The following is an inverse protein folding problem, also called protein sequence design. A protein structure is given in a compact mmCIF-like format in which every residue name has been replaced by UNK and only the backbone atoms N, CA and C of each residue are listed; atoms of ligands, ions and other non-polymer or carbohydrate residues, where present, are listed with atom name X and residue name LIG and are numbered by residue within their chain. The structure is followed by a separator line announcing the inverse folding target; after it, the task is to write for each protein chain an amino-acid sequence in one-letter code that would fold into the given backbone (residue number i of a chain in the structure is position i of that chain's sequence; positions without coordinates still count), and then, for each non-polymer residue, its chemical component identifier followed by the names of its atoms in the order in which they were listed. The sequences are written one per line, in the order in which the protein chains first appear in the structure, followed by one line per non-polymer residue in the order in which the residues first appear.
data_IF_486065924697
#
_entry.id   IF_486065924697
#
_cell.length_a   1.000
_cell.length_b   1.000
_cell.length_c   1.000
_cell.angle_alpha   90.00
_cell.angle_beta   90.00
_cell.angle_gamma   90.00
#
_symmetry.space_group_name_H-M   'P 1'
#
loop_
_entity.id
_entity.type
_entity.pdbx_description
1 polymer ?
#
# COMPACT_ATOMS: atom_id res chain seq x y z
N UNK A 1 8.10 5.94 -13.66
CA UNK A 1 7.33 6.84 -12.88
C UNK A 1 8.22 7.77 -12.26
N UNK A 2 7.58 8.99 -12.20
CA UNK A 2 8.85 9.91 -11.05
C UNK A 2 7.69 9.86 -9.58
N UNK A 3 9.17 9.84 -8.47
CA UNK A 3 8.84 9.55 -7.25
C UNK A 3 7.16 10.17 -6.71
N UNK A 4 7.13 11.61 -7.22
CA UNK A 4 5.87 12.22 -7.02
C UNK A 4 4.78 11.75 -7.31
N UNK A 5 4.40 10.88 -8.39
CA UNK A 5 3.27 10.10 -8.15
C UNK A 5 3.33 8.93 -7.62
N UNK A 6 3.99 8.73 -6.93
CA UNK A 6 3.52 8.37 -5.88
C UNK A 6 3.09 7.84 -4.69
N UNK A 7 2.11 7.68 -3.68
CA UNK A 7 1.68 7.89 -2.54
C UNK A 7 2.06 6.76 -1.94
N UNK A 8 2.06 6.67 -0.20
CA UNK A 8 2.11 6.17 0.72
C UNK A 8 1.15 5.61 1.90
N UNK A 9 1.13 4.39 1.74
CA UNK A 9 0.08 3.55 2.53
C UNK A 9 0.88 2.37 3.56
N UNK A 10 0.56 2.37 4.53
CA UNK A 10 1.19 1.75 5.84
C UNK A 10 0.01 1.28 7.00
N UNK A 11 0.80 0.19 7.74
CA UNK A 11 0.09 -0.24 8.99
C UNK A 11 0.85 -0.19 10.05
N UNK A 12 1.56 0.78 10.42
CA UNK A 12 2.79 0.86 10.99
C UNK A 12 3.85 0.15 12.09
N UNK A 13 3.90 -0.61 11.12
CA UNK A 13 4.82 -1.86 10.91
C UNK A 13 5.73 -2.10 9.50
N UNK A 14 4.97 -1.70 8.45
CA UNK A 14 5.25 -1.49 6.82
C UNK A 14 4.59 -0.83 6.22
N UNK A 15 4.95 -0.89 5.05
CA UNK A 15 4.09 0.47 4.11
C UNK A 15 4.47 0.15 2.43
N UNK A 16 2.95 0.70 1.41
CA UNK A 16 3.09 0.79 0.13
C UNK A 16 3.45 1.29 -0.50
N UNK A 17 3.89 1.55 -1.27
CA UNK A 17 4.04 2.90 -2.21
C UNK A 17 3.13 2.79 -3.78
N UNK A 18 2.21 3.31 -3.65
CA UNK A 18 1.01 3.05 -4.65
C UNK A 18 1.10 4.42 -5.91
N UNK A 19 1.48 4.22 -7.16
CA UNK A 19 1.63 5.05 -8.37
C UNK A 19 -0.10 5.64 -8.51
N UNK A 20 0.44 6.55 -9.00
CA UNK A 20 -1.14 7.34 -9.76
C UNK A 20 -1.19 6.34 -11.05
N UNK A 21 -0.96 5.27 -11.58
CA UNK A 21 -1.42 4.67 -12.50
C UNK A 21 -2.15 3.23 -11.68
N UNK A 22 -2.65 3.52 -10.46
CA UNK A 22 -2.79 2.13 -9.67
C UNK A 22 -2.29 0.90 -9.69
N UNK A 23 -0.89 0.71 -10.12
CA UNK A 23 0.30 -0.22 -9.65
C UNK A 23 0.66 0.35 -7.90
N UNK A 24 0.87 -0.65 -7.30
CA UNK A 24 1.60 -1.17 -6.06
C UNK A 24 3.20 -1.52 -6.42
N UNK A 25 4.24 -0.70 -6.28
CA UNK A 25 5.56 -0.66 -7.45
C UNK A 25 6.41 -0.95 -5.98
N UNK A 26 6.28 -0.86 -4.76
CA UNK A 26 7.11 -1.53 -3.49
C UNK A 26 5.88 -1.28 -2.25
N UNK A 27 6.48 -2.76 -1.81
CA UNK A 27 5.99 -3.05 -0.82
C UNK A 27 6.95 -4.29 -0.11
N UNK A 28 7.12 -4.16 1.20
CA UNK A 28 8.19 -4.87 2.77
C UNK A 28 7.40 -5.90 3.26
N UNK A 29 7.39 -7.24 3.32
CA UNK A 29 6.55 -7.62 4.18
C UNK A 29 7.91 -8.62 4.46
N UNK A 30 6.72 -9.08 6.27
CA UNK A 30 6.30 -8.06 6.89
C UNK A 30 6.17 -7.12 7.78
N UNK A 31 8.04 -6.42 7.59
CA UNK A 31 8.05 -5.07 8.64
C UNK A 31 9.07 -4.07 7.12
N UNK A 32 8.98 -2.95 7.69
CA UNK A 32 9.78 -2.40 6.73
C UNK A 32 11.44 -2.41 6.45
N UNK A 33 12.05 -3.52 7.16
CA UNK A 33 13.14 -3.74 6.91
C UNK A 33 13.71 -5.05 6.18
N UNK A 34 12.20 -5.37 6.14
CA UNK A 34 12.26 -7.14 5.48
C UNK A 34 12.41 -6.83 4.47
N UNK A 35 12.29 -8.18 3.45
CA UNK A 35 12.83 -8.27 1.86
C UNK A 35 11.70 -7.87 1.30
N UNK A 36 11.71 -7.18 0.12
CA UNK A 36 10.13 -6.75 -0.68
C UNK A 36 9.94 -7.89 -1.04
N UNK A 37 8.65 -7.98 -1.63
CA UNK A 37 8.13 -8.55 -2.74
C UNK A 37 7.44 -7.67 -4.01
N UNK A 38 7.38 -6.49 -3.87
CA UNK A 38 7.18 -5.25 -4.71
C UNK A 38 8.57 -4.71 -5.18
N UNK A 39 8.95 -4.69 -6.25
CA UNK A 39 10.29 -3.99 -6.42
C UNK A 39 10.30 -3.04 -7.75
N UNK A 40 9.40 -3.00 -8.68
CA UNK A 40 9.06 -2.41 -9.62
C UNK A 40 9.45 -0.66 -9.55
N UNK A 41 9.25 0.10 -8.35
CA UNK A 41 10.27 1.30 -8.08
C UNK A 41 11.76 1.22 -7.75
N UNK A 42 12.17 0.45 -8.10
CA UNK A 42 13.46 0.24 -8.19
C UNK A 42 14.40 -0.03 -9.54
N UNK A 43 13.32 -0.90 -10.37
CA UNK A 43 13.32 -1.23 -11.31
C UNK A 43 12.35 -1.75 -12.79
N UNK A 44 11.79 -1.99 -12.65
CA UNK A 44 10.87 -2.84 -14.02
C UNK A 44 9.83 -3.59 -13.74
N UNK A 45 8.79 -3.47 -13.96
CA UNK A 45 7.51 -4.15 -13.78
C UNK A 45 7.71 -5.70 -13.23
N UNK A 46 8.71 -6.69 -14.09
CA UNK A 46 9.08 -7.92 -13.68
C UNK A 46 9.62 -7.97 -12.78
N UNK A 47 10.31 -6.69 -11.99
CA UNK A 47 10.10 -7.28 -10.38
C UNK A 47 9.46 -7.14 -9.16
N UNK A 48 8.55 -7.38 -9.43
CA UNK A 48 7.36 -7.41 -8.93
C UNK A 48 6.43 -6.13 -8.38
N UNK A 49 4.99 -6.42 -8.79
CA UNK A 49 4.28 -5.03 -8.73
C UNK A 49 2.69 -5.89 -8.49
N UNK A 50 2.08 -5.01 -8.01
CA UNK A 50 0.47 -5.45 -7.81
C UNK A 50 -0.48 -4.07 -8.59
N UNK A 51 -0.78 -4.17 -9.55
CA UNK A 51 -1.75 -3.04 -10.72
C UNK A 51 -3.01 -3.62 -10.63
N UNK A 52 -3.88 -2.25 -10.40
CA UNK A 52 -5.35 -2.55 -10.54
C UNK A 52 -5.60 -1.16 -11.78
N UNK A 53 -5.90 -1.32 -12.67
CA UNK A 53 -6.50 0.06 -13.46
C UNK A 53 -7.62 -0.78 -14.23
N UNK A 54 -8.76 0.73 -15.14
CA UNK A 54 -8.73 0.33 -16.31
C UNK A 54 -8.39 -0.36 -17.16
N UNK A 55 -9.03 -1.15 -17.88
CA UNK A 55 -8.88 -2.10 -19.14
C UNK A 55 -8.51 -1.22 -20.45
N UNK A 56 -9.40 0.11 -20.63
CA UNK A 56 -9.16 0.57 -21.90
C UNK A 56 -8.10 1.90 -21.63
N UNK A 57 -8.68 2.77 -22.31
CA UNK A 57 -8.09 4.18 -22.21
C UNK A 57 -8.35 5.15 -20.77
N UNK A 58 -7.52 5.63 -19.94
CA UNK A 58 -7.57 6.41 -19.25
C UNK A 58 -7.40 8.19 -19.47
N UNK A 59 -9.09 8.57 -19.80
CA UNK A 59 -9.13 10.22 -19.70
C UNK A 59 -7.91 10.78 -18.81
N UNK A 60 -8.51 10.89 -17.35
CA UNK A 60 -7.79 11.66 -16.29
C UNK A 60 -8.05 10.47 -15.29
N UNK A 61 -7.35 11.00 -14.82
CA UNK A 61 -6.70 10.39 -12.90
C UNK A 61 -6.84 11.83 -11.77
N UNK A 62 -7.63 11.40 -11.28
CA UNK A 62 -7.51 12.17 -9.57
C UNK A 62 -6.58 11.44 -8.64
N UNK A 63 -6.27 11.55 -7.66
CA UNK A 63 -5.95 11.11 -6.36
C UNK A 63 -5.81 12.04 -5.29
N UNK A 64 -6.31 11.51 -3.92
CA UNK A 64 -6.27 11.84 -2.76
C UNK A 64 -6.05 10.87 -1.68
N UNK A 65 -5.80 11.65 -0.55
CA UNK A 65 -6.37 10.65 0.93
C UNK A 65 -7.79 11.14 1.14
N UNK A 66 -8.49 9.96 1.97
CA UNK A 66 -9.54 10.34 3.07
C UNK A 66 -9.14 11.32 3.84
N UNK A 67 -10.09 12.82 4.09
CA UNK A 67 -9.23 13.71 5.06
C UNK A 67 -9.59 12.70 6.24
N UNK A 68 -7.71 13.25 7.09
CA UNK A 68 -7.47 12.62 8.19
C UNK A 68 -6.77 11.48 8.42
N UNK A 69 -6.50 10.47 7.25
CA UNK A 69 -6.22 9.16 6.95
C UNK A 69 -5.63 9.02 6.27
N UNK A 70 -4.72 7.74 6.25
CA UNK A 70 -3.76 7.19 5.04
C UNK A 70 -4.47 6.05 4.37
N UNK A 71 -6.33 6.30 3.90
CA UNK A 71 -6.79 5.74 2.77
C UNK A 71 -6.32 6.55 1.42
N UNK A 72 -6.06 5.77 0.57
CA UNK A 72 -5.86 6.44 -0.37
C UNK A 72 -7.04 6.27 -1.39
N UNK A 73 -7.82 6.87 -1.90
CA UNK A 73 -8.05 6.90 -3.46
C UNK A 73 -7.91 7.54 -4.48
N UNK A 74 -8.04 7.10 -5.56
CA UNK A 74 -7.74 6.84 -6.97
C UNK A 74 -8.94 7.18 -8.21
N UNK A 75 -9.27 7.56 -8.61
CA UNK A 75 -9.93 7.72 -9.61
C UNK A 75 -10.03 8.00 -10.82
N UNK A 76 -10.71 7.08 -11.67
CA UNK A 76 -9.99 6.89 -12.99
C UNK A 76 -11.03 7.17 -14.04
N UNK A 77 -11.20 8.27 -14.99
CA UNK A 77 -12.23 8.26 -15.66
C UNK A 77 -11.91 7.71 -17.20
N UNK A 78 -12.45 7.13 -17.64
CA UNK A 78 -12.61 6.27 -18.78
C UNK A 78 -14.00 7.05 -19.95
N UNK A 79 -13.95 6.61 -21.23
CA UNK A 79 -15.00 6.64 -22.08
C UNK A 79 -16.46 5.95 -21.46
N UNK A 80 -16.33 4.76 -20.88
CA UNK A 80 -17.41 4.06 -20.64
C UNK A 80 -17.95 4.41 -19.41
N UNK A 81 -17.27 5.08 -18.55
CA UNK A 81 -17.57 5.50 -17.28
C UNK A 81 -16.31 6.04 -16.14
N UNK A 82 -16.87 5.93 -15.04
CA UNK A 82 -15.35 6.31 -13.24
C UNK A 82 -15.68 5.08 -12.40
N UNK A 83 -14.32 4.91 -12.36
CA UNK A 83 -14.05 3.77 -11.03
C UNK A 83 -13.37 4.47 -10.38
N UNK A 84 -13.46 4.10 -9.09
CA UNK A 84 -12.25 4.15 -8.08
C UNK A 84 -11.53 2.90 -7.10
N UNK A 85 -10.20 3.06 -7.07
CA UNK A 85 -9.46 2.23 -6.76
C UNK A 85 -8.89 3.10 -5.02
N UNK A 86 -9.79 1.95 -4.30
CA UNK A 86 -9.74 2.47 -2.58
C UNK A 86 -8.51 1.96 -1.92
N UNK A 87 -7.13 2.09 -1.54
CA UNK A 87 -6.17 1.22 -1.47
C UNK A 87 -5.57 1.38 0.26
N UNK A 88 -5.85 0.73 1.04
CA UNK A 88 -5.05 1.37 2.07
C UNK A 88 -4.47 -0.07 2.97
N UNK A 89 -3.85 -0.33 3.87
CA UNK A 89 -3.35 -1.20 5.10
C UNK A 89 -3.67 -0.49 6.42
N UNK A 90 -4.76 -1.71 7.17
CA UNK A 90 -5.23 -1.47 8.12
C UNK A 90 -3.78 -1.78 9.21
N UNK A 91 -3.84 -0.20 10.32
CA UNK A 91 -3.01 -0.58 11.50
C UNK A 91 -3.12 -1.60 12.23
N UNK A 92 -1.90 -2.39 12.16
CA UNK A 92 -1.75 -3.58 12.78
C UNK A 92 -1.43 -4.01 14.32
N UNK A 93 -2.66 -4.62 14.92
CA UNK A 93 -3.05 -4.58 16.37
C UNK A 93 -2.28 -6.25 16.86
N UNK A 94 -1.23 -6.54 16.30
CA UNK A 94 -1.21 -8.16 16.89
C UNK A 94 -1.39 -9.18 15.76
N UNK A 95 -1.74 -8.97 14.72
CA UNK A 95 -2.01 -9.75 13.38
C UNK A 95 -0.85 -9.69 12.17
N UNK A 96 -1.17 -10.30 11.39
CA UNK A 96 -0.55 -10.41 10.20
C UNK A 96 -0.52 -9.54 9.35
N UNK A 97 0.19 -8.43 8.27
CA UNK A 97 -0.16 -7.67 7.31
C UNK A 97 -0.83 -7.82 6.39
N UNK A 98 -1.85 -7.03 5.94
CA UNK A 98 -2.14 -6.64 5.09
C UNK A 98 -2.31 -5.55 4.24
N UNK A 99 -2.70 -5.56 2.36
CA UNK A 99 -2.95 -4.98 1.77
C UNK A 99 -4.04 -5.08 1.39
N UNK A 100 -5.06 -4.14 1.27
CA UNK A 100 -6.47 -4.26 0.68
C UNK A 100 -7.12 -2.76 -0.45
N UNK A 101 -7.29 -3.59 -1.26
CA UNK A 101 -7.89 -2.64 -2.34
C UNK A 101 -9.58 -2.91 -2.72
N UNK A 102 -10.49 -2.29 -2.77
CA UNK A 102 -11.61 -1.94 -3.03
C UNK A 102 -11.76 -1.58 -4.50
N UNK A 103 -12.26 -1.56 -5.69
CA UNK A 103 -12.54 -1.28 -6.74
C UNK A 103 -14.36 -0.75 -6.93
N UNK A 104 -14.64 0.57 -6.75
CA UNK A 104 -15.70 0.86 -7.07
C UNK A 104 -16.21 1.70 -8.00
N UNK A 105 -17.41 1.33 -8.87
CA UNK A 105 -18.19 2.19 -10.19
C UNK A 105 -18.57 3.02 -9.62
N UNK A 106 -17.94 4.71 -10.06
CA UNK A 106 -18.69 5.62 -9.53
C UNK A 106 -20.09 6.22 -10.81
N UNK A 107 -19.68 5.64 -12.33
CA UNK A 107 -20.22 5.99 -13.08
C UNK A 107 -20.54 5.50 -14.42
N UNK A 108 -21.33 4.66 -14.84
CA UNK A 108 -21.03 3.68 -15.71
C UNK A 108 -21.22 2.57 -15.76
N UNK A 109 -19.90 1.86 -16.73
CA UNK A 109 -19.20 0.31 -16.60
C UNK A 109 -17.90 0.73 -17.17
N UNK A 110 -17.28 0.05 -16.21
CA UNK A 110 -15.65 0.39 -16.31
C UNK A 110 -15.47 -0.56 -16.50
N UNK A 111 -14.61 -1.58 -17.55
CA UNK A 111 -13.98 -2.73 -17.66
C UNK A 111 -12.64 -2.52 -16.73
N UNK A 112 -12.13 -3.48 -15.85
CA UNK A 112 -10.69 -3.09 -15.21
C UNK A 112 -10.08 -4.60 -15.19
N UNK A 113 -8.35 -4.08 -14.61
CA UNK A 113 -7.89 -5.53 -15.25
C UNK A 113 -7.06 -5.48 -13.91
N UNK A 114 -6.88 -6.18 -13.51
CA UNK A 114 -5.65 -6.60 -12.20
C UNK A 114 -4.38 -7.85 -12.85
N UNK A 115 -3.46 -7.17 -12.42
CA UNK A 115 -1.97 -7.88 -12.52
C UNK A 115 -1.23 -7.55 -11.08
N UNK A 116 -1.07 -9.36 -10.60
CA UNK A 116 -0.11 -9.31 -9.46
C UNK A 116 1.02 -10.28 -9.83
N UNK A 117 2.26 -9.20 -10.15
CA UNK A 117 3.41 -10.29 -10.07
C UNK A 117 4.09 -9.94 -9.08
N UNK A 118 4.08 -11.09 -8.31
CA UNK A 118 4.87 -11.60 -6.76
C UNK A 118 6.72 -12.12 -6.77
N UNK A 119 7.39 -11.27 -6.71
CA UNK A 119 8.82 -11.22 -6.93
C UNK A 119 9.48 -10.98 -5.58
N UNK A 120 10.13 -11.85 -4.33
CA UNK A 120 10.68 -12.08 -3.08
C UNK A 120 11.67 -11.18 -3.66
N UNK A 121 12.29 -10.94 -2.41
CA UNK A 121 14.06 -11.09 -2.38
C UNK A 121 14.35 -9.83 -3.25
N UNK A 122 13.52 -8.75 -3.69
CA UNK A 122 13.79 -7.61 -4.31
C UNK A 122 13.63 -7.83 -5.50
N UNK A 123 13.02 -8.79 -6.02
CA UNK A 123 12.64 -9.00 -7.50
C UNK A 123 13.26 -10.36 -8.10
N UNK A 124 14.08 -11.46 -7.18
CA UNK A 124 15.15 -12.20 -7.40
C UNK A 124 14.10 -13.69 -7.52
N UNK A 125 13.20 -13.47 -6.51
CA UNK A 125 12.85 -14.85 -6.41
C UNK A 125 11.08 -15.44 -7.06
N UNK A 126 10.88 -16.22 -7.86
CA UNK A 126 9.55 -16.32 -8.42
C UNK A 126 8.78 -17.27 -7.40
N UNK A 127 7.82 -16.73 -7.12
CA UNK A 127 7.22 -17.71 -5.33
C UNK A 127 6.48 -19.27 -6.70
N UNK A 128 6.10 -20.29 -5.85
CA UNK A 128 5.52 -20.86 -6.27
C UNK A 128 3.75 -20.72 -5.65
N UNK A 129 3.15 -20.61 -7.00
CA UNK A 129 1.47 -20.31 -6.82
C UNK A 129 0.66 -21.53 -7.06
N UNK A 130 -0.23 -21.59 -5.92
CA UNK A 130 -1.52 -22.56 -5.79
C UNK A 130 -2.88 -21.54 -5.43
N UNK A 131 -3.88 -22.39 -6.14
CA UNK A 131 -5.23 -21.96 -6.28
C UNK A 131 -5.63 -22.46 -5.18
N UNK A 132 -6.70 -21.96 -4.23
CA UNK A 132 -7.27 -21.76 -3.13
C UNK A 132 -8.22 -21.65 -3.31
N UNK A 133 -9.45 -21.79 -2.77
CA UNK A 133 -10.57 -21.49 -1.89
C UNK A 133 -10.74 -19.99 -1.87
N UNK A 134 -11.25 -19.29 -2.85
CA UNK A 134 -11.52 -17.58 -2.70
C UNK A 134 -10.17 -17.16 -3.02
N UNK A 135 -8.93 -17.83 -3.81
CA UNK A 135 -7.83 -16.93 -4.28
C UNK A 135 -6.90 -17.69 -4.28
N UNK A 136 -5.73 -17.07 -4.43
CA UNK A 136 -3.88 -17.82 -4.64
C UNK A 136 -3.54 -17.51 -3.32
N UNK A 137 -2.14 -18.50 -3.29
CA UNK A 137 -1.52 -18.53 -2.08
C UNK A 137 0.00 -18.39 -2.76
N UNK A 138 0.47 -17.34 -2.98
CA UNK A 138 2.16 -17.39 -3.70
C UNK A 138 2.96 -17.47 -2.46
N UNK A 139 4.20 -18.34 -2.69
CA UNK A 139 5.13 -18.98 -1.37
C UNK A 139 6.93 -18.77 -1.54
N UNK A 140 7.32 -18.69 -1.28
CA UNK A 140 8.86 -18.78 -1.39
C UNK A 140 9.35 -18.62 -0.35
N UNK A 141 10.58 -19.55 -0.01
CA UNK A 141 11.13 -20.08 1.23
C UNK A 141 9.66 -19.72 2.62
N UNK A 142 10.55 -19.26 3.49
CA UNK A 142 10.11 -18.62 4.79
C UNK A 142 8.50 -18.10 4.58
N UNK A 143 8.13 -17.12 3.49
CA UNK A 143 7.67 -15.69 2.99
C UNK A 143 5.91 -16.71 2.44
N UNK A 144 4.93 -16.51 2.32
CA UNK A 144 3.48 -16.65 1.43
C UNK A 144 3.04 -15.52 1.81
N UNK A 145 2.37 -15.15 0.48
CA UNK A 145 1.34 -14.04 0.67
C UNK A 145 -0.17 -15.13 0.27
N UNK A 146 -1.13 -14.47 0.41
CA UNK A 146 -2.47 -15.25 0.17
C UNK A 146 -3.39 -13.98 -0.08
N UNK A 147 -3.43 -13.61 -1.45
CA UNK A 147 -4.50 -12.88 -2.28
C UNK A 147 -5.72 -13.54 -2.45
N UNK A 148 -6.71 -13.40 -1.40
CA UNK A 148 -8.32 -13.48 -1.28
C UNK A 148 -9.28 -12.00 -2.40
N UNK A 149 -10.10 -12.95 -2.91
CA UNK A 149 -11.15 -12.11 -3.90
C UNK A 149 -12.21 -12.90 -4.41
N UNK A 150 -13.54 -12.33 -4.74
CA UNK A 150 -14.39 -12.85 -5.55
C UNK A 150 -14.05 -12.95 -6.61
N UNK A 151 -13.01 -12.02 -7.52
CA UNK A 151 -13.01 -12.10 -8.66
C UNK A 151 -12.22 -13.05 -9.66
N UNK A 152 -12.96 -13.87 -10.77
CA UNK A 152 -11.99 -15.44 -11.16
C UNK A 152 -10.75 -14.68 -11.43
N UNK A 153 -9.50 -15.31 -10.80
CA UNK A 153 -8.13 -15.40 -11.31
C UNK A 153 -7.79 -16.49 -12.07
N UNK A 154 -6.64 -16.12 -13.03
CA UNK A 154 -6.07 -16.71 -14.26
C UNK A 154 -4.53 -16.31 -14.08
N UNK A 155 -3.67 -17.51 -14.01
CA UNK A 155 -2.29 -17.70 -14.61
C UNK A 155 -1.82 -17.01 -15.71
N UNK A 156 -0.64 -15.92 -16.11
CA UNK A 156 -0.12 -15.62 -17.59
C UNK A 156 0.97 -15.43 -17.01
N UNK A 157 2.35 -15.92 -17.67
CA UNK A 157 3.22 -15.44 -17.94
C UNK A 157 4.22 -15.39 -16.41
N UNK A 158 4.16 -16.67 -15.90
CA UNK A 158 4.57 -16.09 -14.48
C UNK A 158 3.95 -15.00 -12.88
N UNK A 159 2.55 -14.24 -13.49
CA UNK A 159 1.72 -13.57 -12.93
C UNK A 159 0.38 -13.89 -12.81
N UNK A 160 -0.19 -13.87 -12.07
CA UNK A 160 -1.59 -13.93 -11.49
C UNK A 160 -2.80 -12.45 -12.41
N UNK A 161 -3.67 -12.51 -13.53
CA UNK A 161 -4.41 -11.50 -14.04
C UNK A 161 -5.91 -11.86 -13.46
N UNK A 162 -6.16 -10.75 -13.73
CA UNK A 162 -8.23 -10.56 -13.60
C UNK A 162 -8.41 -9.52 -14.46
N UNK A 163 -9.27 -10.00 -15.13
CA UNK A 163 -10.21 -9.00 -16.48
C UNK A 163 -11.81 -8.97 -15.61
N UNK A 164 -12.20 -7.69 -15.43
CA UNK A 164 -13.55 -7.58 -14.36
C UNK A 164 -14.34 -6.24 -14.88
N UNK A 165 -15.76 -6.00 -14.79
CA UNK A 165 -16.10 -5.19 -14.76
C UNK A 165 -17.02 -4.70 -13.54
N UNK A 166 -16.46 -3.12 -13.25
CA UNK A 166 -17.14 -2.97 -12.00
C UNK A 166 -18.28 -1.70 -12.36
N UNK A 167 -19.99 -1.68 -12.24
CA UNK A 167 -20.91 -0.86 -12.99
C UNK A 167 -21.27 0.10 -11.54
N UNK A 168 -21.73 1.17 -11.69
CA UNK A 168 -21.98 2.21 -10.77
C UNK A 168 -23.02 1.70 -9.62
N UNK A 169 -22.16 1.91 -8.51
CA UNK A 169 -22.62 1.45 -7.00
C UNK A 169 -22.43 -0.21 -6.58
N UNK A 170 -21.49 -1.33 -8.06
CA UNK A 170 -20.90 -1.95 -7.70
C UNK A 170 -19.47 -1.84 -6.83
N UNK A 171 -18.66 -2.94 -6.54
CA UNK A 171 -17.56 -3.37 -5.76
C UNK A 171 -16.95 -4.30 -5.54
N UNK A 172 -15.85 -4.10 -5.97
CA UNK A 172 -15.10 -5.63 -5.82
C UNK A 172 -13.81 -5.60 -5.13
N UNK A 173 -13.55 -6.56 -4.28
CA UNK A 173 -12.47 -6.62 -3.46
C UNK A 173 -11.25 -7.79 -3.32
N UNK A 174 -10.08 -7.05 -3.33
CA UNK A 174 -8.87 -7.74 -2.94
C UNK A 174 -7.92 -7.32 -1.20
N UNK A 175 -7.71 -8.55 -1.04
CA UNK A 175 -6.62 -8.56 0.23
C UNK A 175 -5.61 -9.12 -0.01
N UNK A 176 -4.56 -8.66 -0.10
CA UNK A 176 -3.14 -9.25 0.01
C UNK A 176 -2.75 -9.42 2.03
N UNK A 177 -2.29 -10.66 2.18
CA UNK A 177 -1.88 -10.95 3.23
C UNK A 177 -0.84 -11.89 3.56
N UNK A 178 0.02 -11.53 3.75
CA UNK A 178 1.74 -12.36 4.35
C UNK A 178 1.45 -13.11 5.73
N UNK A 179 1.75 -14.08 5.47
CA UNK A 179 2.09 -15.48 7.00
C UNK A 179 3.24 -16.24 6.06
N UNK A 180 3.94 -16.73 7.71
CA UNK A 180 4.95 -17.37 7.47
C UNK A 180 3.87 -18.85 6.29
N UNK A 181 5.43 -19.02 5.47
CA UNK A 181 5.13 -20.60 4.83
C UNK A 181 5.07 -21.60 5.41
N UNK A 182 4.80 -21.24 6.38
CA UNK A 182 4.92 -23.21 7.28
C UNK A 182 3.35 -22.88 8.39
N UNK A 183 2.87 -22.03 8.21
CA UNK A 183 1.66 -21.51 8.94
C UNK A 183 0.29 -21.79 7.85
N UNK A 184 -0.99 -21.24 8.31
CA UNK A 184 -1.99 -21.23 7.55
C UNK A 184 -2.30 -19.63 6.95
N UNK A 185 -2.73 -19.42 5.94
CA UNK A 185 -2.97 -18.06 5.59
C UNK A 185 -3.92 -16.84 6.64
N UNK A 186 -4.89 -17.89 7.26
CA UNK A 186 -6.11 -17.12 8.26
C UNK A 186 -7.46 -16.81 7.94
N UNK A 187 -8.08 -16.80 8.38
CA UNK A 187 -9.11 -15.53 7.57
C UNK A 187 -8.86 -14.20 7.01
N UNK A 188 -9.48 -14.06 6.21
CA UNK A 188 -9.53 -12.35 5.72
C UNK A 188 -10.51 -11.89 6.09
N UNK A 189 -10.38 -10.60 6.60
CA UNK A 189 -11.31 -9.79 7.09
C UNK A 189 -12.42 -9.14 5.93
N UNK A 190 -13.31 -9.07 6.19
CA UNK A 190 -14.13 -8.10 5.39
C UNK A 190 -13.81 -6.78 5.10
N UNK A 191 -13.41 -6.44 4.05
CA UNK A 191 -12.42 -5.37 3.30
C UNK A 191 -13.31 -4.15 3.47
N UNK A 192 -14.77 -4.28 3.54
CA UNK A 192 -15.63 -3.02 3.87
C UNK A 192 -15.28 -2.57 5.52
N UNK A 193 -15.23 -3.80 6.32
CA UNK A 193 -15.27 -3.56 7.54
C UNK A 193 -13.66 -2.88 8.01
N UNK A 194 -12.98 -3.77 7.34
CA UNK A 194 -11.42 -3.65 7.43
C UNK A 194 -11.27 -1.78 7.27
N UNK A 195 -11.86 -1.06 5.89
CA UNK A 195 -11.79 0.36 5.27
C UNK A 195 -12.69 0.56 6.34
N UNK A 196 -13.52 0.63 7.15
CA UNK A 196 -14.61 1.22 8.16
C UNK A 196 -13.46 1.80 9.47
N UNK A 197 -12.78 0.20 10.04
CA UNK A 197 -11.98 0.33 11.13
C UNK A 197 -10.56 1.37 10.55
N UNK A 198 -10.28 1.12 9.76
CA UNK A 198 -8.92 1.55 9.57
C UNK A 198 -9.02 3.23 9.50
N UNK A 199 -10.49 3.43 8.98
CA UNK A 199 -10.87 5.06 8.91
C UNK A 199 -10.78 5.77 10.57
N UNK A 200 -11.59 5.05 10.93
CA UNK A 200 -11.74 4.97 12.70
C UNK A 200 -10.53 5.06 13.41
N UNK A 201 -9.66 4.41 13.26
CA UNK A 201 -8.20 4.43 13.74
C UNK A 201 -7.24 5.68 13.75
N UNK A 202 -7.23 5.97 12.49
CA UNK A 202 -6.81 7.06 11.54
C UNK A 202 -6.96 8.40 12.04
N UNK A 203 -9.05 8.99 12.10
CA UNK A 203 -9.92 9.74 12.52
C UNK A 203 -9.30 10.27 13.85
N UNK A 204 -9.58 9.40 14.54
CA UNK A 204 -9.17 9.47 16.28
C UNK A 204 -7.87 9.59 16.46
N UNK A 205 -6.91 9.29 15.72
CA UNK A 205 -5.41 9.49 15.94
C UNK A 205 -5.28 11.01 15.31
N UNK A 206 -5.44 11.40 14.20
CA UNK A 206 -5.78 12.86 13.55
C UNK A 206 -6.52 14.05 14.35
N UNK A 207 -7.40 13.77 15.14
CA UNK A 207 -8.50 14.75 16.16
C UNK A 207 -7.54 15.09 17.42
N UNK A 208 -6.35 14.15 17.51
CA UNK A 208 -5.12 14.82 18.62
C UNK A 208 -4.43 15.97 18.16
N UNK A 209 -4.33 15.93 16.86
CA UNK A 209 -3.72 17.03 16.62
C UNK A 209 -4.12 18.92 17.00
N UNK A 210 -3.19 19.34 17.89
CA UNK A 210 -3.41 20.94 18.54
C UNK A 210 -3.24 21.78 17.49
N UNK A 211 -2.27 21.62 16.61
CA UNK A 211 -1.83 22.79 15.48
C UNK A 211 -3.12 23.41 14.72
N UNK A 212 -3.27 24.68 15.12
CA UNK A 212 -4.11 25.38 14.46
C UNK A 212 -3.43 26.46 13.79
N UNK A 213 -3.45 26.79 12.56
CA UNK A 213 -2.43 27.72 12.00
C UNK A 213 -3.26 27.50 10.47
N UNK A 214 -2.74 28.28 9.75
CA UNK A 214 -2.40 28.67 8.16
C UNK A 214 -1.20 26.75 7.95
N UNK A 215 -1.69 26.07 6.48
CA UNK A 215 -1.72 24.82 5.85
C UNK A 215 -1.73 24.00 6.79
N UNK A 216 -2.94 24.03 7.79
CA UNK A 216 -3.48 22.73 8.74
C UNK A 216 -3.39 21.38 8.29
N UNK A 217 -4.04 21.59 6.57
CA UNK A 217 -4.19 20.35 6.06
C UNK A 217 -2.91 19.28 5.92
N UNK A 218 -2.41 20.31 5.60
CA UNK A 218 -1.03 20.03 4.95
C UNK A 218 0.10 19.45 6.22
N UNK A 219 -0.26 20.38 7.27
CA UNK A 219 -0.17 20.17 8.33
C UNK A 219 0.25 18.74 9.12
N UNK A 220 -1.13 18.67 9.40
CA UNK A 220 -1.90 17.02 9.33
C UNK A 220 -1.78 15.97 8.25
N UNK A 221 -1.42 16.36 7.37
CA UNK A 221 -1.00 15.29 6.21
C UNK A 221 0.58 14.98 6.98
N UNK A 222 1.31 15.55 6.35
CA UNK A 222 2.63 15.43 7.21
C UNK A 222 2.43 14.61 8.20
N UNK A 223 2.11 15.00 9.54
CA UNK A 223 2.50 14.09 10.46
C UNK A 223 1.61 12.69 10.42
N UNK A 224 0.44 12.83 9.82
CA UNK A 224 0.01 11.10 9.06
C UNK A 224 1.11 10.63 8.85
N UNK A 225 1.99 11.12 7.89
CA UNK A 225 2.83 10.29 7.46
C UNK A 225 4.08 10.20 8.22
N UNK A 226 4.50 11.20 8.87
CA UNK A 226 5.66 10.35 9.91
C UNK A 226 5.16 9.73 10.66
N UNK A 227 3.80 9.37 11.55
CA UNK A 227 3.45 8.59 12.32
C UNK A 227 3.47 7.20 11.43
N UNK A 228 2.71 7.21 10.28
CA UNK A 228 2.80 5.58 9.30
C UNK A 228 4.74 5.61 9.15
N UNK A 229 5.59 6.43 9.40
CA UNK A 229 7.11 5.91 9.31
C UNK A 229 7.64 5.00 10.80
N UNK A 230 7.05 5.43 11.91
CA UNK A 230 7.30 5.04 12.94
C UNK A 230 6.58 3.80 13.52
N UNK A 231 7.49 2.66 13.80
CA UNK A 231 7.69 1.45 13.59
C UNK A 231 6.40 1.37 15.34
N UNK A 232 5.50 0.70 15.22
CA UNK A 232 4.36 0.79 16.62
C UNK A 232 4.84 -0.31 17.27
N UNK A 233 5.81 -1.14 16.97
CA UNK A 233 5.99 -2.34 18.29
C UNK A 233 7.42 -1.33 18.94
N UNK A 234 8.66 -0.97 18.14
CA UNK A 234 9.90 -0.44 18.73
C UNK A 234 9.77 0.71 19.12
N UNK A 235 8.70 1.90 18.63
CA UNK A 235 8.69 3.18 18.41
C UNK A 235 10.05 3.57 17.35
N UNK A 236 10.44 3.36 16.79
CA UNK A 236 11.63 3.51 16.12
C UNK A 236 10.99 4.10 14.60
N UNK A 237 11.73 5.26 14.06
CA UNK A 237 11.42 6.47 13.23
C UNK A 237 12.44 5.26 11.94
N UNK A 238 11.50 5.38 10.85
CA UNK A 238 12.23 4.80 9.24
C UNK A 238 12.32 5.94 8.74
N UNK A 239 13.48 6.48 8.23
CA UNK A 239 13.71 8.07 7.69
C UNK A 239 12.96 8.03 6.08
N UNK A 240 12.72 6.41 5.57
CA UNK A 240 12.15 6.60 4.28
C UNK A 240 11.44 4.83 4.16
N UNK A 241 10.45 4.51 3.62
CA UNK A 241 10.10 3.15 3.48
C UNK A 241 10.71 2.42 2.23
N UNK A 242 11.90 3.18 1.83
CA UNK A 242 12.80 2.59 0.66
C UNK A 242 14.04 2.13 0.86
N UNK A 243 14.54 1.99 0.12
CA UNK A 243 16.09 1.33 0.03
C UNK A 243 16.81 1.77 -1.69
N UNK A 244 17.89 2.31 -1.84
CA UNK A 244 18.63 2.12 -3.03
C UNK A 244 18.03 3.20 -3.63
N UNK A 245 17.07 3.97 -3.49
CA UNK A 245 17.03 5.22 -4.47
C UNK A 245 18.22 6.16 -4.07
N UNK A 246 18.61 6.36 -5.67
CA UNK A 246 20.37 7.13 -5.55
C UNK A 246 19.90 8.77 -5.02
N UNK A 247 20.34 9.39 -4.41
CA UNK A 247 20.20 10.71 -3.80
C UNK A 247 20.72 11.06 -5.33
N UNK A 248 21.41 11.32 -6.19
CA UNK A 248 21.16 11.60 -7.53
C UNK A 248 21.20 10.56 -8.66
N UNK A 249 20.67 10.79 -9.23
CA UNK A 249 20.60 9.75 -10.68
C UNK A 249 21.84 9.55 -11.16
N UNK A 250 22.38 8.44 -11.76
CA UNK A 250 23.37 7.30 -11.67
C UNK A 250 24.69 7.59 -10.43
N UNK A 251 24.64 8.07 -9.36
CA UNK A 251 25.58 8.79 -8.40
C UNK A 251 25.66 7.19 -7.62
N UNK A 252 26.34 7.27 -6.78
CA UNK A 252 27.21 6.20 -6.12
C UNK A 252 26.52 5.89 -4.37
N UNK A 253 25.34 6.92 -4.31
CA UNK A 253 24.89 7.12 -2.83
C UNK A 253 23.64 6.67 -2.74
N UNK A 254 23.45 5.38 -2.40
CA UNK A 254 22.00 4.22 -2.15
C UNK A 254 22.18 3.97 -1.01
N UNK A 255 21.36 4.99 -0.05
CA UNK A 255 21.27 4.02 1.41
C UNK A 255 19.96 3.69 1.66
N UNK A 256 20.63 2.61 2.63
CA UNK A 256 19.05 2.11 3.08
C UNK A 256 18.23 2.87 4.24
N UNK A 257 16.77 3.66 4.03
CA UNK A 257 16.36 4.31 4.43
C UNK A 257 15.41 3.86 5.31
N UNK A 258 15.48 2.23 5.60
CA UNK A 258 14.06 1.51 6.22
C UNK A 258 14.36 1.45 7.83
N UNK A 259 15.48 1.98 8.23
CA UNK A 259 16.22 2.07 9.55
C UNK A 259 16.24 3.56 9.71
N UNK A 260 16.49 3.74 11.55
CA UNK A 260 15.93 4.55 12.28
C UNK A 260 17.51 5.54 11.85
N UNK A 261 17.45 6.62 11.43
CA UNK A 261 18.64 7.69 11.22
C UNK A 261 18.35 8.95 12.45
N UNK A 262 19.59 9.44 13.15
CA UNK A 262 18.97 9.76 14.24
C UNK A 262 18.61 11.25 13.85
N UNK A 263 19.33 12.08 13.02
CA UNK A 263 18.63 13.38 12.12
C UNK A 263 17.55 13.30 12.27
N UNK A 264 16.74 11.99 11.16
CA UNK A 264 15.26 11.89 10.78
C UNK A 264 14.45 11.84 11.97
N UNK A 265 14.99 11.17 12.84
CA UNK A 265 14.01 10.94 14.12
C UNK A 265 14.21 11.86 15.16
N UNK A 266 14.99 13.18 15.28
CA UNK A 266 15.11 13.88 16.21
C UNK A 266 14.02 14.99 15.48
N UNK A 267 14.04 15.20 13.96
CA UNK A 267 13.21 16.19 13.42
C UNK A 267 11.96 15.55 13.20
N UNK A 268 11.58 14.38 13.47
CA UNK A 268 10.19 13.53 13.01
C UNK A 268 9.65 13.84 14.82
N UNK A 269 10.61 13.90 16.14
CA UNK A 269 10.34 13.56 17.53
C UNK A 269 9.62 15.15 17.41
N UNK A 270 10.02 16.22 17.40
CA UNK A 270 9.72 17.71 16.98
C UNK A 270 8.79 17.73 16.49
N UNK A 271 8.46 17.23 15.14
CA UNK A 271 7.23 17.73 14.31
C UNK A 271 5.99 16.83 15.46
N UNK A 272 6.35 16.08 15.66
CA UNK A 272 5.10 14.87 16.67
C UNK A 272 4.81 16.15 17.79
N UNK A 273 6.01 16.82 18.45
CA UNK A 273 5.69 17.28 19.68
C UNK A 273 5.10 18.67 19.68
N UNK A 274 5.41 19.29 18.26
CA UNK A 274 4.79 20.65 18.33
C UNK A 274 2.98 20.57 17.56
N UNK A 275 2.99 18.79 17.12
CA UNK A 275 1.46 18.80 16.62
C UNK A 275 0.61 18.48 17.70
N UNK A 276 1.16 18.48 18.71
CA UNK A 276 0.55 18.07 20.27
C UNK A 276 0.75 16.55 20.73
N UNK A 277 1.51 15.61 19.89
CA UNK A 277 1.58 14.16 19.79
C UNK A 277 2.60 13.84 20.94
N UNK A 278 2.39 13.98 22.21
CA UNK A 278 3.38 13.87 23.66
C UNK A 278 3.49 12.04 23.30
N UNK A 279 2.61 11.06 23.17
CA UNK A 279 2.57 10.09 23.32
C UNK A 279 4.00 9.19 22.36
N UNK A 280 3.90 9.95 21.41
CA UNK A 280 4.27 8.86 19.92
C UNK A 280 6.21 9.79 20.54
N UNK A 281 6.18 10.89 21.03
CA UNK A 281 7.39 10.97 21.13
C UNK A 281 8.11 10.42 22.40
#
# INVERSE_FOLDING_TARGET
MRIEDYALIGDLQTSALVGRNGSVDWLCLPRFDSASCFTALLGQEKHGRWLIAPAGEVRSVSRRYREGTLVLETDFETADGAARVIDFMPPREGGAPQLMRIVQGLRGRVPMRMQLLIRFGYGLTVPWVQRVPGGIVAQAGPDAVHLSTPVELHGRDLSTVAEFTVSEGASERFALRWFPSYESPGRTEDAHAALARTQAWWREWSERCTYRGEYQEEVLTSLIVLKALTDQVTGAIVAAPTTSLPEDLGGERNWDYRYTWLRDSVLTLNALLAGGYTDEA
#
